data_IF_930301939037
#
_entry.id   IF_930301939037
#
_cell.length_a   1.000
_cell.length_b   1.000
_cell.length_c   1.000
_cell.angle_alpha   90.00
_cell.angle_beta   90.00
_cell.angle_gamma   90.00
#
_symmetry.space_group_name_H-M   'P 1'
#
loop_
_entity.id
_entity.type
_entity.pdbx_description
1 polymer ?
#
# COMPACT_ATOMS: atom_id res chain seq x y z
N UNK A 1 6.28 5.48 4.27
CA UNK A 1 5.94 4.44 3.03
C UNK A 1 6.71 5.09 1.91
N UNK A 2 7.13 4.30 1.07
CA UNK A 2 7.76 3.86 -0.32
C UNK A 2 7.44 3.83 -1.38
N UNK A 3 7.47 4.74 -2.53
CA UNK A 3 6.55 4.62 -3.45
C UNK A 3 7.46 3.08 -4.18
N UNK A 4 6.57 2.23 -4.77
CA UNK A 4 7.24 1.10 -5.32
C UNK A 4 6.69 1.08 -6.73
N UNK A 5 5.88 1.40 -6.94
CA UNK A 5 5.98 1.63 -8.63
C UNK A 5 4.14 2.48 -9.08
N UNK A 6 4.34 3.42 -10.18
CA UNK A 6 3.37 4.48 -10.55
C UNK A 6 2.79 4.12 -11.80
N UNK A 7 1.31 3.99 -12.33
CA UNK A 7 1.16 3.71 -13.23
C UNK A 7 0.01 4.69 -13.40
N UNK A 8 -0.12 5.18 -14.97
CA UNK A 8 -0.99 5.69 -15.37
C UNK A 8 -1.50 5.59 -16.41
N UNK A 9 -3.11 5.15 -16.48
CA UNK A 9 -3.67 4.62 -17.86
C UNK A 9 -5.06 5.59 -18.53
N UNK A 10 -5.00 5.99 -19.48
CA UNK A 10 -5.95 7.00 -20.20
C UNK A 10 -7.25 5.82 -20.64
N UNK A 11 -8.16 5.77 -20.09
CA UNK A 11 -9.52 5.00 -20.46
C UNK A 11 -10.32 6.28 -20.75
N UNK A 12 -11.39 5.42 -21.68
CA UNK A 12 -12.59 6.28 -22.32
C UNK A 12 -13.77 5.69 -22.18
N UNK A 13 -14.56 6.18 -20.95
CA UNK A 13 -15.65 5.05 -20.77
C UNK A 13 -16.68 5.68 -21.31
N UNK A 14 -17.85 4.68 -22.42
CA UNK A 14 -19.03 5.28 -22.63
C UNK A 14 -20.10 5.16 -21.54
N UNK A 15 -21.03 5.60 -20.90
CA UNK A 15 -21.77 5.00 -20.43
C UNK A 15 -23.13 4.74 -20.72
N UNK A 16 -23.74 3.60 -20.26
CA UNK A 16 -25.44 3.32 -21.03
C UNK A 16 -26.27 4.61 -20.79
N UNK A 17 -26.32 5.43 -19.93
CA UNK A 17 -26.58 6.77 -19.61
C UNK A 17 -27.00 7.88 -20.53
N UNK A 18 -25.48 7.93 -21.11
CA UNK A 18 -25.07 8.95 -22.75
C UNK A 18 -24.32 8.40 -23.25
N UNK A 19 -24.90 7.52 -24.02
CA UNK A 19 -24.57 6.83 -25.55
C UNK A 19 -23.24 7.70 -26.87
N UNK A 20 -23.65 9.24 -26.63
CA UNK A 20 -23.35 9.82 -27.93
C UNK A 20 -21.79 10.71 -27.32
N UNK A 21 -21.30 11.05 -25.93
CA UNK A 21 -19.96 11.85 -25.64
C UNK A 21 -19.28 10.27 -24.93
N UNK A 22 -18.23 9.86 -25.20
CA UNK A 22 -17.19 9.65 -24.29
C UNK A 22 -16.55 10.02 -23.27
N UNK A 23 -17.04 9.70 -21.98
CA UNK A 23 -16.21 10.30 -21.10
C UNK A 23 -14.56 10.05 -20.90
N UNK A 24 -14.03 11.02 -21.01
CA UNK A 24 -12.29 10.57 -20.94
C UNK A 24 -11.61 10.70 -19.23
N UNK A 25 -10.95 9.85 -18.95
CA UNK A 25 -10.68 9.91 -17.32
C UNK A 25 -8.90 9.26 -17.33
N UNK A 26 -8.58 9.88 -16.68
CA UNK A 26 -6.99 9.72 -16.69
C UNK A 26 -7.05 8.85 -14.79
N UNK A 27 -6.69 7.78 -14.90
CA UNK A 27 -7.00 6.80 -13.80
C UNK A 27 -5.45 6.85 -13.20
N UNK A 28 -4.68 7.05 -12.14
CA UNK A 28 -3.27 6.94 -11.55
C UNK A 28 -3.02 5.97 -10.44
N UNK A 29 -2.63 4.85 -10.45
CA UNK A 29 -2.00 4.03 -9.56
C UNK A 29 -0.92 3.79 -9.08
N UNK A 30 -1.14 4.41 -7.41
CA UNK A 30 0.41 4.04 -6.81
C UNK A 30 0.33 3.01 -6.01
N UNK A 31 1.49 2.47 -6.02
CA UNK A 31 1.70 0.79 -5.68
C UNK A 31 2.85 1.80 -4.19
N UNK A 32 2.36 1.86 -3.05
CA UNK A 32 3.15 2.23 -1.79
C UNK A 32 3.00 1.60 -0.53
N UNK A 33 4.59 0.74 -0.65
CA UNK A 33 4.84 0.22 0.37
C UNK A 33 5.35 0.66 1.72
N UNK A 34 4.47 -0.20 2.99
CA UNK A 34 4.44 0.07 4.29
C UNK A 34 5.89 -0.30 4.47
N UNK A 35 6.87 0.70 5.09
CA UNK A 35 8.10 0.23 6.02
C UNK A 35 7.72 -0.15 7.11
N UNK A 36 7.77 -2.08 8.17
CA UNK A 36 7.14 -1.97 9.16
C UNK A 36 8.88 -1.40 10.06
N UNK A 37 9.55 -0.66 9.82
CA UNK A 37 10.68 -0.46 10.78
C UNK A 37 10.48 0.39 12.10
N UNK A 38 9.69 0.86 12.28
CA UNK A 38 8.87 0.90 13.80
C UNK A 38 8.26 0.14 14.51
N UNK A 39 8.23 -0.59 13.66
CA UNK A 39 6.62 -2.04 14.63
C UNK A 39 8.01 -2.85 14.94
N UNK A 40 8.86 -3.19 13.70
CA UNK A 40 9.60 -4.72 14.66
C UNK A 40 10.51 -3.49 15.34
N UNK A 41 11.03 -2.48 15.77
CA UNK A 41 11.98 -1.71 16.65
C UNK A 41 10.97 -1.73 18.41
N UNK A 42 9.26 -1.43 17.65
CA UNK A 42 9.11 -0.92 19.57
C UNK A 42 7.97 -2.72 19.84
N UNK A 43 7.69 -3.26 18.50
CA UNK A 43 7.04 -4.48 19.06
C UNK A 43 8.16 -5.87 19.47
N UNK A 44 8.88 -5.69 18.18
CA UNK A 44 9.35 -7.31 17.61
C UNK A 44 10.75 -7.46 18.40
N UNK A 45 11.18 -6.58 18.70
CA UNK A 45 12.42 -6.56 19.71
C UNK A 45 12.38 -6.47 20.94
N UNK A 46 11.27 -5.95 21.63
CA UNK A 46 10.66 -6.17 23.43
C UNK A 46 9.99 -7.46 23.38
N UNK A 47 9.72 -8.44 22.64
CA UNK A 47 8.85 -9.92 22.58
C UNK A 47 9.90 -10.17 22.67
N UNK A 48 11.44 -10.81 21.86
CA UNK A 48 12.40 -11.36 21.67
C UNK A 48 13.30 -11.29 23.04
N UNK A 49 13.35 -10.39 23.23
CA UNK A 49 13.89 -10.13 25.00
C UNK A 49 13.27 -10.60 25.84
N UNK A 50 11.80 -10.45 26.23
CA UNK A 50 10.90 -11.74 26.93
C UNK A 50 11.45 -13.02 26.80
N UNK A 51 11.08 -12.86 25.33
CA UNK A 51 11.47 -14.73 25.36
C UNK A 51 12.50 -15.01 25.78
N UNK A 52 13.73 -14.32 25.59
CA UNK A 52 15.00 -14.93 26.22
C UNK A 52 14.94 -14.65 27.22
N UNK A 53 14.11 -13.52 28.33
CA UNK A 53 14.53 -13.92 29.75
C UNK A 53 13.56 -14.97 30.61
N UNK A 54 12.40 -15.22 29.34
CA UNK A 54 11.98 -16.69 30.42
C UNK A 54 12.44 -17.46 30.12
N UNK A 55 13.17 -17.64 28.28
CA UNK A 55 13.92 -19.28 28.27
C UNK A 55 15.39 -19.46 29.10
N UNK A 56 15.37 -18.37 29.78
CA UNK A 56 17.19 -18.10 30.90
C UNK A 56 16.37 -18.27 32.22
N UNK A 57 15.42 -18.21 32.56
CA UNK A 57 15.31 -18.41 33.85
C UNK A 57 14.42 -19.82 33.87
#
# INVERSE_FOLDING_TARGET
WAMKDYRGWKHSVTYSCCPKTPYLDITYHFVLLRLPLYFIVNVIIPCLLFSFVIAVS
#
